data_IF_423479432739
#
_entry.id   IF_423479432739
#
_cell.length_a   1.000
_cell.length_b   1.000
_cell.length_c   1.000
_cell.angle_alpha   90.00
_cell.angle_beta   90.00
_cell.angle_gamma   90.00
#
_symmetry.space_group_name_H-M   'P 1'
#
loop_
_entity.id
_entity.type
_entity.pdbx_description
1 polymer ?
#
# COMPACT_ATOMS: atom_id res chain seq x y z
N UNK A 1 -4.53 -30.28 2.87
CA UNK A 1 -4.95 -29.01 2.56
C UNK A 1 -6.19 -28.20 2.81
N UNK A 2 -5.96 -27.33 3.68
CA UNK A 2 -6.68 -26.41 4.57
C UNK A 2 -7.97 -26.03 3.99
N UNK A 3 -8.99 -26.32 3.95
CA UNK A 3 -10.45 -26.56 3.01
C UNK A 3 -10.69 -24.97 3.32
N UNK A 4 -10.16 -23.59 2.70
CA UNK A 4 -10.66 -22.42 3.11
C UNK A 4 -11.83 -22.02 3.40
N UNK A 5 -12.26 -21.23 4.49
CA UNK A 5 -13.77 -21.39 4.63
C UNK A 5 -14.86 -20.08 3.33
N UNK A 6 -15.27 -20.97 2.74
CA UNK A 6 -16.36 -19.75 1.99
C UNK A 6 -16.97 -18.88 2.05
N UNK A 7 -16.36 -17.77 3.18
CA UNK A 7 -17.19 -16.84 3.79
C UNK A 7 -16.97 -15.56 2.78
N UNK A 8 -17.89 -14.60 2.73
CA UNK A 8 -17.80 -13.45 1.70
C UNK A 8 -16.52 -12.90 2.38
N UNK A 9 -15.80 -12.43 0.98
CA UNK A 9 -14.77 -11.57 0.67
C UNK A 9 -14.84 -10.85 1.63
N UNK A 10 -14.64 -10.36 2.81
CA UNK A 10 -14.75 -8.89 3.38
C UNK A 10 -13.31 -8.43 3.32
N UNK A 11 -13.28 -6.94 3.17
CA UNK A 11 -12.19 -6.13 2.85
C UNK A 11 -11.61 -5.71 3.86
N UNK A 12 -10.52 -6.18 4.56
CA UNK A 12 -9.96 -6.02 5.78
C UNK A 12 -8.87 -4.99 6.00
N UNK A 13 -8.61 -4.10 5.04
CA UNK A 13 -7.43 -3.20 4.66
C UNK A 13 -8.25 -1.99 4.01
N UNK A 14 -7.47 -0.67 4.58
CA UNK A 14 -7.91 0.78 4.24
C UNK A 14 -7.76 1.12 2.60
N UNK A 15 -8.34 1.24 1.59
CA UNK A 15 -7.79 1.21 0.16
C UNK A 15 -7.21 2.46 -0.14
N UNK A 16 -6.04 2.68 -0.83
CA UNK A 16 -5.06 3.86 -1.33
C UNK A 16 -4.72 3.57 -2.75
N UNK A 17 -4.14 4.46 -3.21
CA UNK A 17 -3.81 4.56 -4.44
C UNK A 17 -2.14 4.88 -4.07
N UNK A 18 -1.33 4.53 -4.95
CA UNK A 18 -0.06 4.92 -4.92
C UNK A 18 0.66 6.21 -6.36
N UNK A 19 0.41 7.25 -5.71
CA UNK A 19 0.58 8.54 -6.91
C UNK A 19 1.79 8.16 -7.47
N UNK A 20 2.67 7.83 -6.62
CA UNK A 20 4.44 7.76 -7.64
C UNK A 20 5.51 7.69 -6.25
N UNK A 21 6.48 8.37 -6.89
CA UNK A 21 7.56 8.86 -5.44
C UNK A 21 7.58 10.44 -5.41
N UNK A 22 7.75 10.70 -4.34
CA UNK A 22 8.35 12.27 -3.70
C UNK A 22 8.99 12.75 -4.92
N UNK A 23 8.97 13.69 -5.71
CA UNK A 23 9.68 14.93 -6.68
C UNK A 23 9.78 16.17 -6.54
N UNK A 24 10.54 16.68 -7.27
CA UNK A 24 10.79 18.25 -7.69
C UNK A 24 9.90 18.79 -8.78
N UNK A 25 9.74 19.02 -9.46
CA UNK A 25 9.53 19.88 -11.32
C UNK A 25 9.98 18.47 -11.79
N UNK A 26 11.80 18.54 -11.74
CA UNK A 26 12.47 17.98 -12.37
C UNK A 26 13.08 16.54 -12.07
N UNK A 27 13.28 16.56 -10.69
CA UNK A 27 14.11 15.38 -10.10
C UNK A 27 12.92 14.30 -9.45
N UNK A 28 13.00 13.14 -9.30
CA UNK A 28 12.41 12.16 -8.89
C UNK A 28 13.25 11.11 -8.07
N UNK A 29 12.66 10.99 -6.43
CA UNK A 29 13.23 10.45 -5.35
C UNK A 29 12.43 9.05 -4.96
N UNK A 30 12.94 8.10 -5.57
CA UNK A 30 12.65 6.85 -5.67
C UNK A 30 12.70 6.15 -4.34
N UNK A 31 13.42 6.54 -3.21
CA UNK A 31 13.24 6.06 -1.84
C UNK A 31 12.26 6.50 -1.11
N UNK A 32 11.29 7.17 -1.23
CA UNK A 32 9.96 7.88 -0.54
C UNK A 32 8.87 7.53 -2.29
N UNK A 33 7.77 6.68 -1.65
CA UNK A 33 6.30 6.84 -2.14
C UNK A 33 5.47 7.86 -1.53
N UNK A 34 4.50 8.03 -2.46
CA UNK A 34 3.38 8.90 -2.11
C UNK A 34 2.32 8.13 -2.05
N UNK A 35 1.52 7.98 -1.04
CA UNK A 35 0.32 6.89 -0.58
C UNK A 35 -0.94 7.90 -0.73
N UNK A 36 -1.66 7.74 -1.27
CA UNK A 36 -3.04 8.98 -1.09
C UNK A 36 -3.86 7.24 -0.19
N UNK A 37 -4.75 7.89 1.05
CA UNK A 37 -5.31 6.88 1.40
C UNK A 37 -7.22 7.21 0.83
N UNK A 38 -8.03 6.41 1.03
CA UNK A 38 -8.98 6.45 0.67
C UNK A 38 -9.89 7.87 1.60
N UNK A 39 -10.91 8.64 1.50
CA UNK A 39 -11.90 9.10 2.15
C UNK A 39 -10.71 9.84 3.33
N UNK A 40 -9.51 10.03 3.60
CA UNK A 40 -8.60 10.65 4.63
C UNK A 40 -8.39 12.00 4.41
N UNK A 41 -9.15 13.02 4.65
CA UNK A 41 -8.92 14.36 4.77
C UNK A 41 -8.16 15.50 5.36
N UNK A 42 -8.10 15.03 6.39
CA UNK A 42 -7.41 15.70 7.96
C UNK A 42 -5.73 14.71 8.66
N UNK A 43 -5.30 15.53 8.49
CA UNK A 43 -3.38 15.32 9.24
C UNK A 43 -3.64 14.31 10.51
N UNK A 44 -4.49 14.47 11.41
CA UNK A 44 -4.54 13.42 12.56
C UNK A 44 -5.01 12.09 12.33
N UNK A 45 -5.90 12.20 11.28
CA UNK A 45 -6.21 10.00 10.57
C UNK A 45 -4.97 10.02 10.32
N UNK A 46 -3.80 10.64 9.10
CA UNK A 46 -2.89 10.11 8.40
C UNK A 46 -1.84 9.28 9.91
N UNK A 47 -1.77 10.00 10.88
CA UNK A 47 -0.58 9.87 12.24
C UNK A 47 -1.25 8.51 12.30
N UNK A 48 -2.97 8.17 12.58
CA UNK A 48 -2.97 7.06 12.92
C UNK A 48 -2.40 6.07 12.18
N UNK A 49 -2.61 5.86 11.02
CA UNK A 49 -2.13 4.98 10.26
C UNK A 49 -0.41 5.16 9.55
N UNK A 50 0.38 5.74 10.14
CA UNK A 50 1.84 5.81 10.31
C UNK A 50 2.19 4.45 11.20
N UNK A 51 1.62 4.23 11.61
CA UNK A 51 1.94 3.56 12.44
C UNK A 51 1.45 1.65 12.13
N UNK A 52 0.34 1.78 10.94
CA UNK A 52 0.43 0.80 10.52
C UNK A 52 1.09 -0.05 9.00
N UNK A 53 1.06 -0.62 8.83
CA UNK A 53 2.27 -1.31 7.64
C UNK A 53 1.30 -1.77 6.55
N UNK A 54 1.67 -1.06 5.37
CA UNK A 54 1.00 -1.32 3.86
C UNK A 54 1.54 -2.37 3.23
N UNK A 55 0.60 -3.22 2.07
CA UNK A 55 0.98 -4.20 1.38
C UNK A 55 0.52 -3.99 0.10
N UNK A 56 1.35 -3.74 -1.30
CA UNK A 56 0.65 -3.81 -2.61
C UNK A 56 0.78 -5.17 -3.18
N UNK A 57 -0.50 -5.66 -3.56
CA UNK A 57 -0.53 -7.16 -4.25
C UNK A 57 -0.09 -6.59 -5.58
N UNK A 58 0.58 -7.70 -6.91
CA UNK A 58 0.63 -7.37 -7.69
C UNK A 58 0.58 -9.23 -8.57
N UNK A 59 0.17 -8.96 -9.21
CA UNK A 59 -0.27 -10.83 -10.32
C UNK A 59 1.54 -9.89 -11.46
N UNK A 60 1.85 -11.83 -10.62
CA UNK A 60 3.24 -12.16 -11.36
C UNK A 60 3.02 -12.74 -12.67
N UNK A 61 3.48 -12.83 -13.85
CA UNK A 61 3.67 -13.54 -15.02
C UNK A 61 4.69 -14.88 -14.67
N UNK A 62 5.64 -14.83 -14.05
CA UNK A 62 6.70 -15.84 -13.62
C UNK A 62 6.53 -16.08 -12.04
N UNK A 63 6.81 -16.92 -11.86
CA UNK A 63 6.64 -17.96 -10.57
C UNK A 63 8.27 -17.92 -10.25
N UNK A 64 8.57 -17.14 -9.45
CA UNK A 64 9.60 -17.76 -7.97
C UNK A 64 8.91 -18.47 -6.58
N UNK A 65 7.65 -18.65 -6.46
CA UNK A 65 7.04 -18.71 -5.71
C UNK A 65 6.06 -19.60 -6.32
N UNK A 66 5.49 -20.91 -5.62
CA UNK A 66 4.45 -21.67 -6.19
C UNK A 66 3.27 -20.46 -6.46
N UNK A 67 2.93 -19.18 -6.19
CA UNK A 67 2.07 -17.91 -5.69
C UNK A 67 2.23 -17.15 -7.24
N UNK A 68 1.04 -16.89 -7.57
CA UNK A 68 0.91 -16.03 -8.89
C UNK A 68 1.22 -14.77 -8.59
N UNK A 69 1.18 -14.22 -7.34
CA UNK A 69 0.70 -12.62 -6.27
C UNK A 69 2.10 -12.91 -6.05
N UNK A 70 2.58 -11.34 -5.82
CA UNK A 70 4.12 -11.08 -5.26
C UNK A 70 3.38 -9.60 -4.21
N UNK A 71 3.87 -9.59 -2.89
CA UNK A 71 3.33 -8.92 -2.20
C UNK A 71 4.71 -8.10 -1.67
N UNK A 72 4.81 -6.58 -1.64
CA UNK A 72 5.70 -5.50 -0.89
C UNK A 72 4.83 -4.82 -0.14
N UNK A 73 5.55 -5.06 1.35
CA UNK A 73 5.32 -4.66 2.69
C UNK A 73 6.70 -3.33 2.87
N UNK A 74 5.60 -2.39 3.42
CA UNK A 74 6.16 -1.29 3.86
C UNK A 74 5.30 -0.46 4.91
N UNK A 75 6.41 0.13 5.55
CA UNK A 75 6.08 1.04 6.69
C UNK A 75 5.77 2.19 6.05
N UNK A 76 4.33 2.99 6.73
CA UNK A 76 4.43 4.59 6.48
C UNK A 76 4.96 5.07 7.13
N UNK A 77 5.31 6.48 6.23
CA UNK A 77 6.51 6.96 6.70
C UNK A 77 5.71 8.81 7.38
N UNK A 78 6.27 9.57 6.71
CA UNK A 78 5.66 11.53 7.41
C UNK A 78 4.38 11.96 6.48
N UNK A 79 3.68 12.54 7.01
CA UNK A 79 2.68 13.11 6.22
C UNK A 79 3.63 13.90 5.23
N UNK A 80 2.94 13.98 4.50
CA UNK A 80 3.04 14.83 2.94
C UNK A 80 1.78 15.33 2.99
N UNK A 81 2.25 16.71 2.77
CA UNK A 81 0.93 18.21 2.34
C UNK A 81 1.30 18.46 0.85
N UNK A 82 0.27 18.07 0.46
CA UNK A 82 0.17 18.55 -1.18
C UNK A 82 0.39 20.46 -1.50
#
# INVERSE_FOLDING_TARGET
>A
MVKGRQRECVRLYVRGTILGYKRSKSNQYPNISLLQIERINIKEEVLLLCIISFGTWSKASRTAIPSLFTMIYGKLGTIHIR
#
